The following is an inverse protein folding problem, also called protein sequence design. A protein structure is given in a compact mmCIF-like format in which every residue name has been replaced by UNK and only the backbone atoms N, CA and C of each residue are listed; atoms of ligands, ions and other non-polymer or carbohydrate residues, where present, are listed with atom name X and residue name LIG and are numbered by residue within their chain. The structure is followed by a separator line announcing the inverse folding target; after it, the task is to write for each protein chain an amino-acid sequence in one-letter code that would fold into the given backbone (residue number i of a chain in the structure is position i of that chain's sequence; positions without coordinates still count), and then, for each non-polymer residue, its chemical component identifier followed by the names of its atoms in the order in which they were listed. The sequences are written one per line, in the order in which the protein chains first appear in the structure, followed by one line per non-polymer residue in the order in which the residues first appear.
data_IF_769470752890
#
_entry.id   IF_769470752890
#
_cell.length_a   1.000
_cell.length_b   1.000
_cell.length_c   1.000
_cell.angle_alpha   90.00
_cell.angle_beta   90.00
_cell.angle_gamma   90.00
#
_symmetry.space_group_name_H-M   'P 1'
#
loop_
_entity.id
_entity.type
_entity.pdbx_description
1 polymer ?
#
# COMPACT_ATOMS: atom_id res chain seq x y z
N UNK A 1 4.22 -12.88 -9.12
CA UNK A 1 3.50 -11.88 -8.86
C UNK A 1 3.03 -11.13 -9.91
N UNK A 2 1.66 -10.97 -10.21
CA UNK A 2 0.64 -9.56 -11.19
C UNK A 2 -0.15 -8.96 -10.14
N UNK A 3 0.17 -7.51 -10.25
CA UNK A 3 -0.82 -6.92 -9.12
C UNK A 3 -1.80 -6.55 -10.27
N UNK A 4 -2.91 -6.34 -9.81
CA UNK A 4 -4.11 -6.14 -10.40
C UNK A 4 -4.93 -5.42 -9.49
N UNK A 5 -5.03 -5.14 -8.69
CA UNK A 5 -6.06 -3.60 -8.03
C UNK A 5 -5.23 -3.40 -6.98
N UNK A 6 -5.28 -1.90 -6.70
CA UNK A 6 -4.74 -1.21 -5.28
C UNK A 6 -5.63 -0.29 -4.80
N UNK A 7 -6.48 -0.32 -3.59
CA UNK A 7 -7.08 0.67 -2.89
C UNK A 7 -6.66 1.08 -1.09
N UNK A 8 -7.06 1.96 -0.73
CA UNK A 8 -7.09 3.03 0.41
C UNK A 8 -8.54 2.96 1.13
N UNK A 9 -8.50 2.60 2.19
CA UNK A 9 -10.18 3.21 2.88
C UNK A 9 -9.23 3.95 4.52
N UNK A 10 -9.69 4.91 5.09
CA UNK A 10 -9.67 5.35 5.99
C UNK A 10 -11.27 4.81 6.74
N UNK A 11 -10.79 3.78 8.41
CA UNK A 11 -11.96 2.90 8.58
C UNK A 11 -12.63 4.58 9.65
N UNK A 12 -13.29 4.43 9.12
CA UNK A 12 -14.81 5.42 10.24
C UNK A 12 -15.62 4.19 11.20
N UNK A 13 -15.95 5.04 12.15
CA UNK A 13 -17.05 4.18 12.88
C UNK A 13 -18.00 3.29 12.62
N UNK A 14 -18.08 2.16 12.87
CA UNK A 14 -19.30 1.59 12.56
C UNK A 14 -20.00 1.71 13.98
N UNK A 15 -19.05 1.74 15.49
CA UNK A 15 -19.76 2.04 16.18
C UNK A 15 -19.74 3.42 17.69
N UNK A 16 -20.03 4.06 18.44
CA UNK A 16 -19.42 4.95 19.43
C UNK A 16 -17.85 4.88 20.34
N UNK A 17 -17.93 3.07 20.57
CA UNK A 17 -17.03 2.38 21.42
C UNK A 17 -15.78 1.67 20.82
N UNK A 18 -15.85 1.38 19.52
CA UNK A 18 -15.04 0.92 18.73
C UNK A 18 -13.46 1.77 18.74
N UNK A 19 -12.16 0.88 19.06
CA UNK A 19 -11.11 1.98 18.78
C UNK A 19 -10.79 1.35 17.76
N UNK A 20 -11.57 1.14 16.44
CA UNK A 20 -11.16 1.16 15.04
C UNK A 20 -11.14 3.17 14.67
N UNK A 21 -11.35 4.04 15.62
CA UNK A 21 -11.04 5.13 15.10
C UNK A 21 -9.27 5.13 14.48
N UNK A 22 -9.39 5.57 13.71
CA UNK A 22 -7.91 6.22 13.62
C UNK A 22 -7.33 5.12 12.66
N UNK A 23 -8.12 3.84 12.20
CA UNK A 23 -7.44 3.14 11.54
C UNK A 23 -7.40 3.26 9.74
N UNK A 24 -6.31 2.82 9.20
CA UNK A 24 -6.48 2.81 7.94
C UNK A 24 -6.09 1.51 7.16
N UNK A 25 -7.26 0.57 6.20
CA UNK A 25 -7.08 -0.46 5.43
C UNK A 25 -6.78 -0.28 4.13
N UNK A 26 -5.21 -0.89 3.73
CA UNK A 26 -5.37 -0.91 2.50
C UNK A 26 -5.03 -2.09 1.68
N UNK A 27 -5.31 -2.62 0.34
CA UNK A 27 -6.02 -3.59 -0.30
C UNK A 27 -5.31 -3.08 -1.38
N UNK A 28 -4.80 -4.81 -1.82
CA UNK A 28 -3.86 -5.71 -2.92
C UNK A 28 -4.74 -6.48 -3.41
N UNK A 29 -4.88 -6.63 -4.53
CA UNK A 29 -5.43 -7.80 -5.53
C UNK A 29 -4.30 -8.11 -6.53
N UNK A 30 -3.89 -9.32 -6.43
CA UNK A 30 -2.39 -10.31 -6.82
C UNK A 30 -2.80 -11.36 -7.67
N UNK A 31 -2.17 -11.76 -8.28
CA UNK A 31 -1.83 -12.97 -8.85
C UNK A 31 -0.72 -13.38 -8.75
N UNK A 32 -0.46 -14.66 -7.92
CA UNK A 32 1.19 -15.19 -7.99
C UNK A 32 0.82 -16.75 -8.31
N UNK A 33 1.43 -17.38 -9.39
CA UNK A 33 1.56 -18.40 -10.15
C UNK A 33 0.19 -18.51 -10.92
N UNK A 34 -1.04 -19.50 -10.80
CA UNK A 34 -2.47 -19.35 -11.21
C UNK A 34 -3.66 -19.27 -10.34
N UNK A 35 -2.84 -18.26 -8.75
CA UNK A 35 -3.73 -18.07 -7.81
C UNK A 35 -4.20 -17.01 -8.16
N UNK A 36 -4.97 -16.41 -7.93
CA UNK A 36 -5.85 -15.03 -7.29
C UNK A 36 -5.95 -14.48 -5.85
N UNK A 37 -5.05 -13.63 -4.85
CA UNK A 37 -4.96 -13.51 -3.79
C UNK A 37 -5.85 -11.74 -3.99
N UNK A 38 -6.27 -11.91 -2.45
CA UNK A 38 -6.74 -10.36 -2.08
C UNK A 38 -5.80 -10.22 -1.03
N UNK A 39 -5.19 -9.31 -0.16
CA UNK A 39 -4.37 -9.19 0.60
C UNK A 39 -4.70 -7.70 1.49
N UNK A 40 -5.10 -7.74 2.58
CA UNK A 40 -5.50 -6.56 3.07
C UNK A 40 -4.80 -6.40 4.39
N UNK A 41 -3.75 -4.81 4.64
CA UNK A 41 -2.65 -4.19 5.41
C UNK A 41 -4.14 -3.61 6.02
N UNK A 42 -4.07 -3.59 7.71
CA UNK A 42 -4.61 -2.98 8.61
C UNK A 42 -3.64 -2.21 9.28
N UNK A 43 -3.72 -1.24 9.69
CA UNK A 43 -2.80 -0.26 10.39
C UNK A 43 -3.10 1.19 11.10
N UNK A 44 -2.31 1.87 11.95
CA UNK A 44 -3.27 3.17 12.84
C UNK A 44 -2.80 4.15 11.67
N UNK A 45 -3.71 4.73 11.42
CA UNK A 45 -4.00 5.68 10.64
C UNK A 45 -2.80 7.27 10.83
N UNK A 46 -2.54 7.07 11.97
CA UNK A 46 -1.14 8.24 12.26
C UNK A 46 0.06 7.75 11.87
N UNK A 47 0.49 6.65 11.25
CA UNK A 47 1.66 5.56 11.10
C UNK A 47 1.34 6.53 9.79
N UNK A 48 0.82 7.14 8.60
CA UNK A 48 0.62 7.94 7.32
C UNK A 48 1.13 9.40 7.47
N UNK A 49 1.63 10.03 8.94
CA UNK A 49 2.47 10.75 9.07
C UNK A 49 4.11 11.06 9.20
N UNK A 50 3.86 9.43 9.84
CA UNK A 50 5.54 8.96 10.30
C UNK A 50 5.88 8.65 8.54
N UNK A 51 5.42 7.72 7.80
CA UNK A 51 5.64 7.13 6.46
C UNK A 51 5.93 8.80 5.74
N UNK A 52 5.17 9.47 5.62
CA UNK A 52 5.18 10.70 4.62
C UNK A 52 6.70 11.35 4.47
N UNK A 53 7.35 11.25 5.37
CA UNK A 53 8.68 11.38 5.65
C UNK A 53 10.06 10.90 4.89
N UNK A 54 9.62 9.49 5.14
CA UNK A 54 10.08 8.54 4.04
C UNK A 54 9.64 8.52 2.41
N UNK A 55 9.08 9.29 2.32
CA UNK A 55 8.83 9.57 0.80
C UNK A 55 9.58 10.81 0.20
N UNK A 56 9.39 11.10 -1.15
CA UNK A 56 9.75 12.45 -1.68
C UNK A 56 8.68 13.07 -1.15
N UNK A 57 7.45 13.11 -1.33
CA UNK A 57 6.55 14.19 -1.15
C UNK A 57 6.29 14.67 0.22
N UNK A 58 5.79 15.94 0.19
CA UNK A 58 5.66 16.74 1.53
C UNK A 58 4.64 16.77 2.06
N UNK A 59 3.53 16.04 1.50
CA UNK A 59 2.35 16.19 1.98
C UNK A 59 1.21 14.83 1.17
N UNK A 60 0.05 14.41 1.65
CA UNK A 60 -0.79 13.77 0.62
C UNK A 60 -1.95 15.07 0.29
N UNK A 61 -2.20 14.00 -1.14
CA UNK A 61 -2.05 12.54 -1.59
C UNK A 61 -0.32 12.83 -2.20
N UNK A 62 -0.01 11.99 -2.05
CA UNK A 62 1.39 11.80 -2.76
C UNK A 62 1.20 12.21 -4.32
N UNK A 63 0.70 12.08 -4.85
CA UNK A 63 0.59 12.16 -5.92
C UNK A 63 -0.77 12.60 -6.94
N UNK A 64 -0.59 12.58 -7.88
CA UNK A 64 -2.28 12.53 -8.63
C UNK A 64 -2.03 11.66 -10.56
N UNK A 65 -2.62 11.07 -10.30
CA UNK A 65 -2.93 10.09 -11.69
C UNK A 65 -4.08 10.60 -12.57
N UNK A 66 -3.68 11.31 -13.58
CA UNK A 66 -4.76 12.16 -13.95
C UNK A 66 -5.46 13.48 -13.17
N UNK A 67 -7.08 13.00 -12.76
CA UNK A 67 -7.56 13.69 -11.91
C UNK A 67 -7.95 13.00 -10.58
N UNK A 68 -7.06 11.48 -10.19
CA UNK A 68 -7.74 10.69 -9.35
C UNK A 68 -6.49 11.11 -8.36
N UNK A 69 -6.22 11.68 -6.85
CA UNK A 69 -5.48 11.44 -5.87
C UNK A 69 -4.95 10.13 -5.46
N UNK A 70 -3.92 10.04 -5.11
CA UNK A 70 -3.12 8.61 -4.80
C UNK A 70 -2.53 9.02 -2.94
N UNK A 71 -3.22 8.10 -2.34
CA UNK A 71 -2.70 8.22 -0.72
C UNK A 71 -1.97 7.61 -0.36
N UNK A 72 -1.25 7.42 0.87
CA UNK A 72 -0.03 6.36 1.27
C UNK A 72 -1.21 4.92 1.22
N UNK A 73 -2.24 4.96 1.64
CA UNK A 73 -2.97 3.79 2.23
C UNK A 73 -3.74 3.16 0.90
N UNK A 74 -3.79 3.88 -0.18
CA UNK A 74 -3.72 3.27 -2.05
C UNK A 74 -2.74 1.89 -1.78
N UNK A 75 -1.28 2.41 -1.22
CA UNK A 75 -0.38 1.80 -1.99
C UNK A 75 0.28 1.03 -0.70
N UNK A 76 0.28 1.30 0.79
CA UNK A 76 0.72 0.77 1.53
C UNK A 76 0.87 -0.76 2.27
N UNK A 77 -0.16 -1.92 1.23
CA UNK A 77 -0.69 -2.97 1.35
C UNK A 77 0.30 -4.30 0.42
N UNK A 78 0.47 -3.05 -1.10
CA UNK A 78 1.60 -3.44 -1.70
C UNK A 78 3.20 -3.40 -1.44
N UNK A 79 2.97 -2.06 -1.44
CA UNK A 79 4.70 -1.72 -0.80
C UNK A 79 5.14 -2.86 0.50
N UNK A 80 4.38 -2.57 1.71
CA UNK A 80 4.51 -4.05 2.77
C UNK A 80 4.59 -5.12 2.18
N UNK A 81 3.66 -5.77 1.28
CA UNK A 81 3.81 -7.19 0.62
C UNK A 81 5.36 -7.36 -0.35
N UNK A 82 5.96 -6.35 -0.58
CA UNK A 82 6.73 -6.54 -1.44
C UNK A 82 7.70 -6.63 -0.01
N UNK A 83 8.33 -5.90 0.39
CA UNK A 83 9.14 -5.62 1.51
C UNK A 83 8.91 -6.95 2.44
N UNK A 84 7.60 -8.08 2.76
CA UNK A 84 7.54 -8.27 3.31
C UNK A 84 6.92 -9.71 2.57
N UNK A 85 8.23 -10.71 1.32
CA UNK A 85 7.22 -11.87 0.87
C UNK A 85 6.38 -12.92 1.69
N UNK A 86 6.82 -13.06 2.93
CA UNK A 86 6.34 -13.89 4.07
C UNK A 86 4.79 -13.66 4.19
N UNK A 87 4.08 -12.66 3.34
CA UNK A 87 2.49 -12.02 3.71
C UNK A 87 2.01 -12.62 2.60
N UNK A 88 2.90 -12.94 1.46
CA UNK A 88 2.19 -14.41 0.14
C UNK A 88 1.57 -14.52 0.63
N UNK A 89 0.01 -15.03 -0.15
CA UNK A 89 -1.02 -15.97 0.41
C UNK A 89 -1.85 -15.75 1.41
N UNK A 90 -1.23 -14.44 2.16
CA UNK A 90 -1.92 -14.27 3.47
C UNK A 90 -3.45 -13.52 3.11
N UNK A 91 -3.97 -13.78 4.27
CA UNK A 91 -5.73 -12.82 3.99
C UNK A 91 -5.51 -11.22 4.29
N UNK A 92 -4.62 -11.41 4.97
CA UNK A 92 -4.73 -9.97 5.85
C UNK A 92 -3.31 -10.00 7.39
N UNK A 93 -2.68 -8.76 7.30
CA UNK A 93 -2.13 -8.25 8.39
C UNK A 93 -2.42 -7.14 8.88
N UNK A 94 -2.44 -7.07 10.45
CA UNK A 94 -2.27 -5.70 10.98
C UNK A 94 -1.21 -5.43 11.95
N UNK A 95 -1.10 -4.70 11.41
CA UNK A 95 0.25 -3.85 12.18
C UNK A 95 0.46 -2.93 13.41
N UNK A 96 0.85 -3.53 14.53
CA UNK A 96 0.37 -2.80 15.42
C UNK A 96 1.75 -1.85 16.20
N UNK A 97 2.80 -1.74 15.03
CA UNK A 97 3.79 -0.44 15.05
C UNK A 97 3.95 -0.41 13.84
N UNK A 98 4.18 1.26 13.77
CA UNK A 98 4.66 1.38 12.46
C UNK A 98 6.30 1.03 11.80
N UNK A 99 7.10 0.19 12.73
CA UNK A 99 8.38 0.42 12.05
C UNK A 99 8.47 -0.78 10.64
N UNK A 100 7.62 -1.84 10.57
CA UNK A 100 7.46 -2.76 9.33
C UNK A 100 7.01 -1.75 8.41
N UNK A 101 6.54 -0.65 8.21
CA UNK A 101 5.58 -0.73 7.03
C UNK A 101 6.22 1.17 6.88
N UNK A 102 7.20 1.88 8.28
CA UNK A 102 7.81 2.81 7.51
C UNK A 102 9.22 2.31 6.60
N UNK A 103 9.68 1.40 7.49
CA UNK A 103 10.70 0.91 6.89
C UNK A 103 10.49 0.23 5.43
N UNK A 104 9.44 -0.33 5.08
CA UNK A 104 8.92 -0.91 3.31
C UNK A 104 8.99 0.31 2.48
N UNK A 105 8.69 1.92 3.36
CA UNK A 105 8.77 3.33 2.74
C UNK A 105 9.97 3.70 2.31
N UNK A 106 10.83 3.93 3.30
CA UNK A 106 12.19 3.83 3.40
C UNK A 106 12.90 3.42 2.23
N UNK A 107 12.75 2.23 1.83
CA UNK A 107 13.70 0.98 1.06
C UNK A 107 12.83 1.20 -0.28
N UNK A 108 11.68 1.54 -1.00
CA UNK A 108 10.85 1.64 -1.88
C UNK A 108 11.72 3.05 -2.83
N UNK A 109 12.10 2.13 -4.52
CA UNK A 109 12.69 3.02 -5.07
C UNK A 109 11.49 4.04 -6.02
N UNK A 110 11.02 4.64 -5.35
CA UNK A 110 9.75 6.03 -5.85
C UNK A 110 10.24 6.00 -7.05
N UNK A 111 11.17 6.59 -7.83
CA UNK A 111 11.04 6.42 -9.45
C UNK A 111 10.17 5.60 -10.22
N UNK A 112 10.38 4.17 -9.99
CA UNK A 112 9.44 3.07 -10.55
C UNK A 112 8.68 2.99 -9.99
N UNK A 113 8.04 3.53 -8.60
CA UNK A 113 7.07 2.82 -7.87
C UNK A 113 6.05 3.92 -8.45
N UNK A 114 6.26 5.29 -8.78
CA UNK A 114 5.24 6.05 -9.19
C UNK A 114 4.63 5.87 -10.54
N UNK A 115 5.34 5.35 -11.64
CA UNK A 115 5.20 4.86 -13.05
C UNK A 115 4.63 4.16 -13.13
N UNK A 116 4.33 3.19 -12.21
CA UNK A 116 3.44 1.96 -12.24
C UNK A 116 2.22 2.26 -11.15
N UNK A 117 2.61 2.91 -10.36
CA UNK A 117 1.00 3.78 -9.38
C UNK A 117 -0.03 4.46 -10.49
N UNK A 118 0.64 5.32 -11.40
CA UNK A 118 0.43 6.16 -12.23
C UNK A 118 -1.10 5.09 -13.31
N UNK A 119 -0.67 4.01 -13.43
CA UNK A 119 -1.29 2.61 -13.90
C UNK A 119 -2.68 2.42 -13.02
N UNK A 120 -2.10 2.35 -11.70
CA UNK A 120 -3.92 1.85 -10.94
C UNK A 120 -4.73 2.86 -10.50
N UNK A 121 -3.76 4.24 -9.94
CA UNK A 121 -4.66 5.35 -9.54
C UNK A 121 -5.74 5.69 -10.87
N UNK A 122 -5.05 5.26 -12.04
CA UNK A 122 -6.57 5.78 -13.06
C UNK A 122 -7.75 4.89 -13.39
N UNK A 123 -7.40 3.74 -13.26
CA UNK A 123 -8.05 2.40 -13.47
C UNK A 123 -8.19 1.79 -12.40
N UNK A 124 -9.17 1.62 -11.12
CA UNK A 124 -8.80 0.68 -10.01
C UNK A 124 -8.39 -0.33 -10.22
N UNK A 125 -8.43 -1.27 -11.53
CA UNK A 125 -7.35 -1.89 -11.59
C UNK A 125 -6.17 -2.06 -12.93
N UNK A 126 -5.23 -2.25 -12.37
CA UNK A 126 -3.87 -2.34 -13.92
C UNK A 126 -3.44 -3.61 -13.42
N UNK A 127 -2.34 -3.96 -14.51
CA UNK A 127 -1.82 -5.22 -14.20
C UNK A 127 -0.27 -4.91 -14.23
N UNK A 128 0.25 -5.15 -13.24
CA UNK A 128 1.81 -5.36 -13.20
C UNK A 128 2.69 -6.60 -13.28
N UNK A 129 3.39 -6.56 -14.05
CA UNK A 129 3.95 -7.78 -14.71
C UNK A 129 5.42 -8.12 -13.52
N UNK A 130 5.85 -7.48 -12.81
CA UNK A 130 7.29 -7.80 -11.85
C UNK A 130 7.50 -7.32 -10.69
N UNK A 131 7.07 -8.42 -9.09
CA UNK A 131 7.62 -6.99 -8.29
C UNK A 131 9.38 -6.95 -7.77
N UNK A 132 9.93 -8.16 -8.47
CA UNK A 132 11.43 -7.41 -8.32
C UNK A 132 11.56 -6.31 -8.21
N UNK A 133 11.34 -5.43 -8.99
CA UNK A 133 11.56 -4.14 -9.00
C UNK A 133 11.69 -2.92 -8.21
N UNK A 134 11.08 -3.36 -7.33
CA UNK A 134 10.25 -1.82 -6.25
C UNK A 134 11.59 -2.21 -4.92
N UNK A 135 12.33 -2.86 -4.88
CA UNK A 135 13.22 -2.87 -3.39
C UNK A 135 14.77 -2.70 -4.07
N UNK A 136 15.40 -1.43 -3.49
CA UNK A 136 16.87 -1.12 -3.29
C UNK A 136 17.54 -2.33 -3.47
N UNK A 137 18.30 -2.90 -4.53
CA UNK A 137 19.16 -4.11 -4.16
C UNK A 137 20.65 -3.64 -3.51
N UNK A 138 21.37 -4.01 -2.97
CA UNK A 138 22.72 -3.69 -2.24
C UNK A 138 23.52 -3.15 -3.13
#
# INVERSE_FOLDING_TARGET
MEILALSGVELEKAQPNSPEDGFSRSIVTYIDGDKEYTFQLLYVRYFEELIIKETPYSEQPLFFSGTTPCYIRDLAAWIYLMANPAAIGKKEVYLHDETPLVNAFRQTNWEQAEKMFSEFCTNKKATVRSPILFIKQP
#
